data_IF_739751764276
#
_entry.id   IF_739751764276
#
_cell.length_a   1.000
_cell.length_b   1.000
_cell.length_c   1.000
_cell.angle_alpha   90.00
_cell.angle_beta   90.00
_cell.angle_gamma   90.00
#
_symmetry.space_group_name_H-M   'P 1'
#
loop_
_entity.id
_entity.type
_entity.pdbx_description
1 polymer ?
#
# COMPACT_ATOMS: atom_id res chain seq x y z
N UNK A 1 -7.29 -20.80 -4.38
CA UNK A 1 -5.96 -20.00 -3.62
C UNK A 1 -6.05 -19.13 -2.55
N UNK A 2 -5.31 -19.38 -1.70
CA UNK A 2 -5.63 -18.16 -0.57
C UNK A 2 -4.70 -17.22 -0.05
N UNK A 3 -5.39 -15.95 -0.84
CA UNK A 3 -4.61 -14.37 -1.23
C UNK A 3 -4.96 -14.01 -0.36
N UNK A 4 -3.87 -13.56 0.76
CA UNK A 4 -3.85 -12.27 1.66
C UNK A 4 -4.33 -10.91 0.88
N UNK A 5 -5.33 -10.33 1.35
CA UNK A 5 -5.67 -8.93 1.26
C UNK A 5 -5.64 -8.13 2.32
N UNK A 6 -5.32 -6.89 2.23
CA UNK A 6 -5.70 -5.82 3.64
C UNK A 6 -7.38 -6.16 3.97
N UNK A 7 -7.39 -5.98 5.46
CA UNK A 7 -8.51 -5.51 6.20
C UNK A 7 -9.47 -5.03 5.64
N UNK A 8 -10.21 -4.91 4.34
CA UNK A 8 -11.00 -3.86 3.60
C UNK A 8 -12.34 -4.90 2.83
N UNK A 9 -13.25 -4.63 2.99
CA UNK A 9 -14.53 -5.21 2.37
C UNK A 9 -14.36 -5.15 0.92
N UNK A 10 -14.11 -4.29 0.50
CA UNK A 10 -13.46 -4.10 -0.87
C UNK A 10 -12.47 -5.26 -1.40
N UNK A 11 -11.26 -5.01 -0.77
CA UNK A 11 -10.34 -6.09 -1.20
C UNK A 11 -10.86 -7.52 -1.31
N UNK A 12 -11.27 -7.61 0.33
CA UNK A 12 -12.34 -9.39 -0.11
C UNK A 12 -12.76 -8.87 -0.58
N UNK A 13 -13.70 -8.25 -1.27
CA UNK A 13 -14.84 -9.04 -2.05
C UNK A 13 -14.38 -8.93 -3.92
N UNK A 14 -13.21 -8.35 -3.76
CA UNK A 14 -12.68 -8.12 -5.39
C UNK A 14 -12.20 -9.61 -5.16
N UNK A 15 -11.03 -9.90 -4.28
CA UNK A 15 -10.47 -11.28 -4.80
C UNK A 15 -11.11 -12.75 -4.61
N UNK A 16 -12.51 -12.67 -3.79
CA UNK A 16 -13.39 -13.63 -3.79
C UNK A 16 -14.21 -13.49 -5.34
N UNK A 17 -14.88 -12.47 -6.06
CA UNK A 17 -14.83 -12.52 -7.10
C UNK A 17 -13.99 -12.20 -8.25
N UNK A 18 -12.81 -12.18 -7.85
CA UNK A 18 -11.65 -13.02 -9.08
C UNK A 18 -11.40 -14.61 -8.68
N UNK A 19 -12.50 -15.52 -7.76
CA UNK A 19 -12.46 -16.58 -7.67
C UNK A 19 -10.73 -16.96 -6.78
N UNK A 20 -10.56 -16.37 -6.23
CA UNK A 20 -9.55 -16.66 -4.86
C UNK A 20 -9.83 -16.69 -3.72
N UNK A 21 -9.65 -17.28 -3.01
CA UNK A 21 -10.15 -17.20 -0.83
C UNK A 21 -9.25 -15.57 -0.65
N UNK A 22 -10.59 -14.68 -0.13
CA UNK A 22 -9.66 -14.09 0.25
C UNK A 22 -9.29 -14.10 2.11
N UNK A 23 -7.80 -14.07 2.40
CA UNK A 23 -7.50 -13.82 3.63
C UNK A 23 -6.99 -12.69 4.51
N UNK A 24 -7.90 -11.92 5.26
CA UNK A 24 -7.50 -10.71 5.28
C UNK A 24 -6.76 -11.01 6.68
N UNK A 25 -5.85 -10.41 6.67
CA UNK A 25 -4.64 -10.25 7.96
C UNK A 25 -3.68 -8.88 8.02
N UNK A 26 -2.91 -8.43 8.57
CA UNK A 26 -2.27 -7.25 8.71
C UNK A 26 -0.79 -7.31 8.04
N UNK A 27 -0.13 -6.39 7.78
CA UNK A 27 0.61 -6.17 6.81
C UNK A 27 1.85 -6.89 7.58
N UNK A 28 2.00 -6.70 8.65
CA UNK A 28 3.62 -7.02 8.78
C UNK A 28 3.29 -9.01 9.30
N UNK A 29 2.26 -9.10 9.12
CA UNK A 29 2.14 -10.90 9.21
C UNK A 29 2.71 -11.84 7.94
N UNK A 30 2.38 -11.36 6.55
CA UNK A 30 2.32 -11.73 5.48
C UNK A 30 3.70 -12.36 5.23
N UNK A 31 5.09 -12.03 5.63
CA UNK A 31 5.89 -12.65 5.15
C UNK A 31 6.45 -14.49 5.93
N UNK A 32 5.56 -14.04 6.87
CA UNK A 32 5.83 -15.44 7.96
C UNK A 32 4.14 -16.43 7.61
N UNK A 33 3.57 -15.66 7.16
CA UNK A 33 2.10 -16.34 6.65
C UNK A 33 2.40 -17.30 5.30
N UNK A 34 3.13 -16.53 4.36
CA UNK A 34 3.90 -17.06 2.94
C UNK A 34 4.84 -18.32 3.71
N UNK A 35 5.67 -18.14 4.29
CA UNK A 35 6.59 -18.84 4.22
C UNK A 35 6.07 -20.38 5.22
N UNK A 36 5.17 -20.53 6.09
CA UNK A 36 4.22 -21.27 6.64
C UNK A 36 3.36 -21.58 5.71
N UNK A 37 3.23 -21.55 4.46
CA UNK A 37 1.95 -21.78 4.09
C UNK A 37 0.84 -21.74 4.17
N UNK A 38 0.61 -20.74 5.31
CA UNK A 38 -0.98 -20.29 5.72
C UNK A 38 -1.59 -19.48 4.81
N UNK A 39 -0.71 -18.89 3.73
CA UNK A 39 -1.64 -18.27 2.53
C UNK A 39 -0.20 -18.44 1.19
N UNK A 40 -1.12 -18.50 0.19
CA UNK A 40 -0.66 -18.94 -1.42
C UNK A 40 0.09 -17.73 -1.94
N UNK A 41 -0.12 -16.66 -1.29
CA UNK A 41 0.36 -15.33 -2.06
C UNK A 41 -0.51 -14.43 -1.73
N UNK A 42 -0.07 -12.87 -1.81
CA UNK A 42 -0.30 -11.58 -1.62
C UNK A 42 -0.50 -10.86 -2.67
N UNK A 43 -1.38 -9.71 -2.34
CA UNK A 43 -1.74 -8.43 -3.44
C UNK A 43 -0.74 -7.36 -2.29
N UNK A 44 0.20 -6.92 -3.26
CA UNK A 44 1.37 -5.41 -3.41
C UNK A 44 1.39 -4.76 -4.00
N UNK A 45 2.31 -4.01 -3.77
CA UNK A 45 2.80 -3.26 -4.76
C UNK A 45 4.37 -3.70 -5.35
N UNK A 46 4.92 -3.27 -6.37
CA UNK A 46 5.96 -3.82 -6.75
C UNK A 46 7.36 -3.29 -5.68
N UNK A 47 7.22 -2.42 -5.36
CA UNK A 47 8.20 -1.60 -4.11
C UNK A 47 7.76 -2.20 -3.10
N UNK A 48 6.32 -2.66 -2.14
CA UNK A 48 6.34 -3.25 -1.08
C UNK A 48 6.85 -4.91 -1.52
N UNK A 49 6.78 -5.79 -2.57
CA UNK A 49 7.33 -7.03 -2.59
C UNK A 49 8.44 -7.18 -2.57
N UNK A 50 9.30 -5.68 -3.51
CA UNK A 50 10.71 -5.79 -3.42
C UNK A 50 10.88 -5.81 -1.81
N UNK A 51 10.93 -4.69 -1.50
CA UNK A 51 11.43 -4.66 0.23
C UNK A 51 10.76 -5.07 0.76
N UNK A 52 10.20 -5.77 1.21
CA UNK A 52 9.58 -7.15 2.26
C UNK A 52 10.31 -8.39 1.70
N UNK A 53 10.58 -8.56 0.93
CA UNK A 53 11.03 -9.79 0.27
C UNK A 53 10.20 -11.35 -0.11
N UNK A 54 9.10 -10.63 -0.83
CA UNK A 54 7.64 -11.54 -0.59
C UNK A 54 7.93 -12.16 -1.77
N UNK A 55 9.29 -12.46 -2.87
CA UNK A 55 9.96 -12.99 -3.94
C UNK A 55 10.67 -14.39 -3.13
N UNK A 56 10.98 -14.10 -2.27
CA UNK A 56 11.39 -15.35 -1.21
C UNK A 56 10.55 -16.31 -1.26
N UNK A 57 9.79 -15.93 -0.79
CA UNK A 57 8.50 -17.45 0.10
C UNK A 57 8.02 -17.62 -0.98
N UNK A 58 7.38 -16.15 -2.49
CA UNK A 58 6.38 -16.37 -3.56
C UNK A 58 7.62 -15.85 -4.72
N UNK A 59 8.10 -16.75 -5.40
CA UNK A 59 8.93 -16.36 -6.04
C UNK A 59 7.92 -15.79 -7.60
N UNK A 60 6.66 -16.16 -7.41
CA UNK A 60 5.66 -16.05 -9.26
C UNK A 60 5.32 -14.62 -8.48
N UNK A 61 5.71 -13.50 -9.65
CA UNK A 61 5.05 -12.38 -9.90
C UNK A 61 4.15 -12.31 -11.04
N UNK A 62 3.05 -11.66 -10.74
CA UNK A 62 1.92 -11.02 -11.95
C UNK A 62 1.25 -9.41 -11.64
N UNK A 63 1.52 -8.88 -12.54
CA UNK A 63 1.26 -7.18 -12.45
C UNK A 63 0.04 -7.29 -13.37
N UNK A 64 -0.57 -7.41 -12.36
CA UNK A 64 -2.33 -7.31 -12.46
C UNK A 64 -2.86 -5.96 -12.91
N UNK A 65 -2.39 -5.24 -11.74
CA UNK A 65 -2.69 -3.50 -12.33
C UNK A 65 -4.19 -3.51 -11.82
N UNK A 66 -4.93 -4.04 -10.60
CA UNK A 66 -6.20 -4.52 -10.55
C UNK A 66 -6.59 -2.86 -9.68
N UNK A 67 -6.04 -2.31 -8.50
CA UNK A 67 -6.58 -0.80 -8.53
C UNK A 67 -5.51 0.30 -8.38
N UNK A 68 -5.35 1.20 -8.18
CA UNK A 68 -5.10 2.55 -7.96
C UNK A 68 -4.89 3.07 -6.35
N UNK A 69 -3.50 2.69 -5.93
CA UNK A 69 -3.80 3.20 -4.58
C UNK A 69 -3.61 4.21 -4.56
N UNK A 70 -4.29 5.39 -4.01
CA UNK A 70 -3.96 6.87 -3.29
C UNK A 70 -4.12 7.29 -2.42
N UNK A 71 -3.12 7.66 -1.92
CA UNK A 71 -2.32 8.63 -0.24
C UNK A 71 -3.21 9.54 -0.34
N UNK A 72 -2.98 10.23 0.65
CA UNK A 72 -3.98 11.42 1.11
C UNK A 72 -3.27 12.11 2.46
N UNK A 73 -2.93 12.99 2.90
CA UNK A 73 -2.27 13.93 3.81
C UNK A 73 -3.23 14.35 4.00
N UNK A 74 -3.49 14.05 5.69
CA UNK A 74 -4.61 14.43 6.46
C UNK A 74 -4.73 14.99 7.37
N UNK A 75 -4.89 16.00 8.43
CA UNK A 75 -5.41 16.50 9.40
C UNK A 75 -6.39 17.22 10.24
N UNK A 76 -6.69 17.00 11.47
CA UNK A 76 -8.17 17.32 11.97
C UNK A 76 -7.90 18.82 11.66
N UNK A 77 -9.61 19.19 11.20
CA UNK A 77 -9.69 20.70 10.93
C UNK A 77 -9.22 21.52 12.13
N UNK A 78 -10.30 21.08 13.24
CA UNK A 78 -9.89 21.94 14.88
C UNK A 78 -8.50 22.25 15.20
N UNK A 79 -7.91 21.10 14.44
CA UNK A 79 -6.13 21.00 15.01
C UNK A 79 -5.57 22.42 13.92
N UNK A 80 -5.79 22.51 12.78
CA UNK A 80 -5.53 23.40 11.30
C UNK A 80 -5.76 24.67 11.75
N UNK A 81 -7.32 24.46 12.30
CA UNK A 81 -7.56 26.43 12.65
C UNK A 81 -7.05 26.76 14.00
N UNK A 82 -6.34 25.68 14.68
CA UNK A 82 -5.82 25.94 16.22
C UNK A 82 -4.58 27.10 15.64
N UNK A 83 -4.12 26.97 14.81
CA UNK A 83 -2.67 27.60 14.26
C UNK A 83 -2.87 28.83 13.77
N UNK A 84 -2.04 29.88 14.16
CA UNK A 84 -1.55 30.97 13.31
C UNK A 84 -1.50 30.87 11.66
N UNK A 85 -2.24 31.92 11.09
CA UNK A 85 -2.36 32.12 9.32
C UNK A 85 -0.97 31.44 8.92
N UNK A 86 -0.23 31.80 9.33
CA UNK A 86 1.12 31.93 8.92
C UNK A 86 1.54 30.07 8.78
N UNK A 87 1.60 29.89 9.81
CA UNK A 87 1.28 28.37 10.06
C UNK A 87 0.93 27.23 9.33
N UNK A 88 -0.78 28.00 9.29
CA UNK A 88 -1.29 26.96 8.26
C UNK A 88 -1.08 27.16 6.38
N UNK A 89 -0.66 28.29 6.12
CA UNK A 89 -0.14 28.73 5.06
C UNK A 89 1.48 27.55 4.92
N UNK A 90 2.16 27.66 5.61
CA UNK A 90 3.17 26.95 5.48
C UNK A 90 3.27 25.53 5.57
N UNK A 91 1.99 24.60 6.40
CA UNK A 91 1.35 23.20 6.55
C UNK A 91 1.05 23.27 4.85
N UNK A 92 0.08 24.42 4.55
CA UNK A 92 0.06 23.60 2.78
C UNK A 92 0.88 23.48 1.77
N UNK A 93 1.59 24.70 2.05
CA UNK A 93 2.70 24.15 1.23
C UNK A 93 3.57 23.48 1.47
N UNK A 94 4.20 23.23 2.18
CA UNK A 94 4.98 21.95 2.92
C UNK A 94 3.92 20.80 2.23
N UNK A 95 2.64 20.34 2.21
CA UNK A 95 1.86 18.96 1.44
C UNK A 95 1.70 19.63 0.56
N UNK A 96 1.67 20.14 -0.35
CA UNK A 96 1.77 20.06 -1.79
C UNK A 96 3.47 19.90 -2.29
N UNK A 97 3.96 20.94 -1.65
CA UNK A 97 5.71 20.13 -1.85
C UNK A 97 5.71 18.47 -1.49
N UNK A 98 5.12 18.02 -0.42
CA UNK A 98 5.89 16.64 0.02
C UNK A 98 5.09 15.63 -1.71
N UNK A 99 3.84 16.34 -1.59
CA UNK A 99 3.38 15.63 -3.10
C UNK A 99 3.56 15.18 -4.27
N UNK A 100 4.63 15.84 -4.26
CA UNK A 100 5.30 16.49 -5.68
C UNK A 100 6.45 15.68 -5.14
N UNK A 101 7.28 15.60 -4.15
CA UNK A 101 8.40 15.03 -3.93
C UNK A 101 8.34 13.29 -3.97
N UNK A 102 7.34 12.89 -2.84
CA UNK A 102 6.49 11.44 -2.95
C UNK A 102 6.33 10.92 -4.54
N UNK A 103 5.65 11.42 -5.23
CA UNK A 103 5.55 11.01 -6.90
C UNK A 103 7.00 10.69 -7.73
N UNK A 104 7.89 11.60 -7.19
CA UNK A 104 9.38 11.43 -8.13
C UNK A 104 9.47 10.04 -7.76
N UNK A 105 9.64 10.39 -6.00
CA UNK A 105 10.58 8.96 -5.32
C UNK A 105 9.83 7.84 -6.06
N UNK A 106 8.45 7.45 -5.02
CA UNK A 106 7.98 6.58 -5.74
C UNK A 106 7.91 5.92 -7.41
N UNK A 107 8.03 6.96 -8.50
CA UNK A 107 8.10 6.33 -9.73
C UNK A 107 9.61 5.47 -9.94
N UNK A 108 10.81 6.37 -9.11
CA UNK A 108 11.89 5.66 -9.34
C UNK A 108 12.24 4.77 -8.61
N UNK A 109 11.39 4.51 -7.34
CA UNK A 109 11.38 2.95 -6.53
C UNK A 109 10.47 2.47 -7.38
N UNK A 110 9.45 2.38 -7.84
CA UNK A 110 8.70 1.40 -8.87
C UNK A 110 9.61 0.90 -10.31
N UNK A 111 10.35 1.77 -10.92
CA UNK A 111 11.35 1.18 -11.75
C UNK A 111 12.32 0.48 -11.20
N UNK A 112 12.96 0.53 -10.07
CA UNK A 112 13.78 0.15 -9.84
C UNK A 112 13.09 -1.35 -9.15
N UNK A 113 12.25 -1.44 -8.70
CA UNK A 113 12.09 -2.68 -8.31
C UNK A 113 11.29 -3.87 -9.15
N UNK A 114 11.32 -3.10 -10.61
CA UNK A 114 10.95 -4.31 -11.83
C UNK A 114 12.25 -4.84 -12.13
#
# INVERSE_FOLDING_TARGET
MKIRTMQSQIHIDAFNGFGAKATPMAFSEQFSALEQGVIDGVEASNTSCYNQQFYRPAPNWALVSWYRCVTAMMMSEKKFQSYPKDVQKAILEAAAYSAKVEREAYAKSESASL
#
